data_IF_674910788125
#
_entry.id   IF_674910788125
#
_cell.length_a   1.000
_cell.length_b   1.000
_cell.length_c   1.000
_cell.angle_alpha   90.00
_cell.angle_beta   90.00
_cell.angle_gamma   90.00
#
_symmetry.space_group_name_H-M   'P 1'
#
loop_
_entity.id
_entity.type
_entity.pdbx_description
1 polymer ?
#
# COMPACT_ATOMS: atom_id res chain seq x y z
N UNK A 1 -20.61 -1.76 -3.73
CA UNK A 1 -20.48 -2.92 -5.28
C UNK A 1 -19.19 -3.36 -5.42
N UNK A 2 -19.15 -4.64 -4.79
CA UNK A 2 -17.76 -5.32 -4.08
C UNK A 2 -16.88 -5.71 -5.73
N UNK A 3 -15.89 -4.87 -5.56
CA UNK A 3 -14.87 -5.64 -6.67
C UNK A 3 -14.49 -6.84 -6.42
N UNK A 4 -14.20 -7.32 -7.54
CA UNK A 4 -13.68 -8.68 -8.26
C UNK A 4 -12.22 -9.01 -8.51
N UNK A 5 -11.59 -10.31 -8.07
CA UNK A 5 -10.33 -10.13 -8.55
C UNK A 5 -10.19 -10.29 -10.22
N UNK A 6 -8.96 -9.42 -10.57
CA UNK A 6 -8.28 -9.29 -11.55
C UNK A 6 -8.53 -11.16 -12.78
N UNK A 7 -8.21 -12.30 -11.92
CA UNK A 7 -8.80 -13.63 -12.49
C UNK A 7 -10.25 -14.02 -12.63
N UNK A 8 -10.74 -13.32 -11.66
CA UNK A 8 -12.13 -14.01 -11.97
C UNK A 8 -12.82 -12.99 -12.59
N UNK A 9 -12.75 -11.88 -12.70
CA UNK A 9 -12.78 -10.96 -14.17
C UNK A 9 -12.48 -11.54 -15.47
N UNK A 10 -11.52 -12.04 -15.56
CA UNK A 10 -10.52 -12.55 -16.72
C UNK A 10 -11.18 -13.98 -16.98
N UNK A 11 -11.77 -14.87 -16.04
CA UNK A 11 -12.78 -16.16 -16.40
C UNK A 11 -14.25 -15.44 -16.96
N UNK A 12 -14.30 -13.93 -16.45
CA UNK A 12 -15.32 -13.82 -16.98
C UNK A 12 -15.72 -12.70 -17.45
N UNK A 13 -14.77 -12.61 -18.64
CA UNK A 13 -14.55 -11.93 -19.40
C UNK A 13 -15.75 -11.36 -20.47
N UNK A 14 -16.15 -12.62 -21.21
CA UNK A 14 -17.11 -12.30 -21.96
C UNK A 14 -18.49 -11.50 -21.25
N UNK A 15 -18.88 -12.12 -20.29
CA UNK A 15 -20.00 -11.50 -19.31
C UNK A 15 -19.87 -10.11 -19.34
N UNK A 16 -18.35 -9.34 -19.00
CA UNK A 16 -18.48 -8.08 -18.71
C UNK A 16 -18.26 -7.27 -19.88
N UNK A 17 -17.59 -7.67 -20.93
CA UNK A 17 -17.60 -7.05 -22.26
C UNK A 17 -17.67 -7.90 -23.42
N UNK A 18 -18.71 -8.22 -23.86
CA UNK A 18 -19.00 -9.04 -25.13
C UNK A 18 -19.18 -8.35 -26.74
N UNK A 19 -18.39 -7.79 -26.68
CA UNK A 19 -17.73 -7.27 -27.88
C UNK A 19 -16.55 -7.55 -28.12
N UNK A 20 -15.38 -7.72 -26.76
CA UNK A 20 -14.25 -7.80 -27.21
C UNK A 20 -13.41 -9.21 -27.19
N UNK A 21 -12.85 -8.92 -28.37
CA UNK A 21 -12.04 -10.50 -29.13
C UNK A 21 -10.88 -10.26 -28.61
N UNK A 22 -10.01 -12.06 -28.55
CA UNK A 22 -8.97 -12.21 -28.26
C UNK A 22 -7.79 -11.35 -28.74
N UNK A 23 -7.98 -10.38 -30.17
CA UNK A 23 -6.99 -9.90 -30.89
C UNK A 23 -7.20 -8.41 -30.24
N UNK A 24 -8.21 -7.80 -29.38
CA UNK A 24 -8.34 -7.04 -29.05
C UNK A 24 -7.40 -6.44 -27.09
N UNK A 25 -7.76 -5.36 -27.23
CA UNK A 25 -6.55 -5.13 -25.80
C UNK A 25 -7.56 -4.05 -25.02
N UNK A 26 -7.86 -4.33 -23.75
CA UNK A 26 -8.95 -3.92 -22.18
C UNK A 26 -8.14 -2.48 -22.12
N UNK A 27 -8.48 -1.88 -21.61
CA UNK A 27 -7.95 -0.14 -21.04
C UNK A 27 -9.00 0.05 -19.30
N UNK A 28 -7.88 -0.30 -18.76
CA UNK A 28 -7.86 -0.33 -17.03
C UNK A 28 -7.74 1.44 -17.11
N UNK A 29 -9.21 1.61 -16.18
CA UNK A 29 -8.78 3.59 -15.82
C UNK A 29 -8.94 3.66 -14.45
N UNK A 30 -9.32 5.37 -13.69
CA UNK A 30 -9.76 5.47 -12.37
C UNK A 30 -9.57 4.86 -11.43
N UNK A 31 -8.04 4.54 -10.94
CA UNK A 31 -7.62 3.60 -9.82
C UNK A 31 -8.41 4.21 -8.69
N UNK A 32 -8.92 3.97 -7.47
CA UNK A 32 -9.37 4.30 -6.25
C UNK A 32 -9.02 3.03 -5.38
N UNK A 33 -9.08 3.32 -4.49
CA UNK A 33 -9.05 2.58 -3.28
C UNK A 33 -10.27 2.71 -2.02
N UNK A 34 -10.79 1.37 -1.86
CA UNK A 34 -11.21 1.11 -1.22
C UNK A 34 -11.01 0.52 0.14
N UNK A 35 -11.38 0.77 1.78
CA UNK A 35 -10.63 0.72 2.46
C UNK A 35 -11.76 -0.05 3.56
N UNK A 36 -11.21 -1.18 4.02
CA UNK A 36 -11.87 -2.16 5.02
C UNK A 36 -10.91 -2.59 5.96
N UNK A 37 -11.32 -2.69 7.59
CA UNK A 37 -10.92 -2.72 8.94
C UNK A 37 -10.99 -4.56 8.12
N UNK A 38 -9.67 -5.56 8.54
CA UNK A 38 -9.46 -6.41 8.56
C UNK A 38 -9.95 -7.51 9.99
N UNK A 39 -10.17 -6.38 11.42
CA UNK A 39 -10.51 -7.15 12.77
C UNK A 39 -9.68 -8.44 13.18
N UNK A 40 -8.83 -8.70 12.67
CA UNK A 40 -7.62 -9.37 13.18
C UNK A 40 -7.48 -9.70 14.37
N UNK A 41 -7.44 -8.73 15.07
CA UNK A 41 -7.61 -8.83 16.71
C UNK A 41 -8.28 -7.62 17.71
N UNK A 42 -9.42 -8.26 17.81
CA UNK A 42 -10.40 -7.30 18.45
C UNK A 42 -10.01 -7.06 19.81
N UNK A 43 -8.84 -7.43 20.41
CA UNK A 43 -8.48 -7.33 21.44
C UNK A 43 -7.75 -6.17 22.28
N UNK A 44 -6.83 -5.68 21.16
CA UNK A 44 -6.48 -4.56 21.33
C UNK A 44 -6.87 -3.36 20.67
N UNK A 45 -7.66 -2.61 21.81
CA UNK A 45 -7.85 -1.29 20.82
C UNK A 45 -6.76 -0.06 20.52
N UNK A 46 -5.38 -0.32 21.00
CA UNK A 46 -4.84 0.41 20.68
C UNK A 46 -4.19 0.00 19.11
N UNK A 47 -4.43 -0.68 18.67
CA UNK A 47 -4.08 -1.16 16.69
C UNK A 47 -5.28 -1.54 16.01
N UNK A 48 -5.38 -0.57 14.92
CA UNK A 48 -6.21 -1.52 14.22
C UNK A 48 -5.67 -1.51 12.67
N UNK A 49 -6.21 -2.92 12.37
CA UNK A 49 -5.71 -3.20 11.55
C UNK A 49 -6.52 -3.16 9.66
N UNK A 50 -6.17 -2.78 8.43
CA UNK A 50 -7.03 -2.55 7.77
C UNK A 50 -5.61 -2.25 6.38
N UNK A 51 -7.01 -2.92 5.61
CA UNK A 51 -6.83 -3.12 4.41
C UNK A 51 -7.15 -1.98 3.10
N UNK A 52 -6.31 -1.59 2.24
CA UNK A 52 -7.02 -0.49 1.18
C UNK A 52 -6.91 -1.22 -0.14
N UNK A 53 -7.89 -1.63 -0.63
CA UNK A 53 -7.52 -2.65 -1.94
C UNK A 53 -7.37 -1.34 -3.21
N UNK A 54 -6.52 -1.88 -4.07
CA UNK A 54 -6.55 -0.85 -5.30
C UNK A 54 -7.11 -1.38 -6.28
N UNK A 55 -8.14 -0.50 -6.55
CA UNK A 55 -9.73 -0.83 -7.83
C UNK A 55 -9.16 -0.43 -9.20
N UNK A 56 -9.60 -1.05 -10.39
CA UNK A 56 -9.77 0.00 -11.26
C UNK A 56 -11.04 -0.36 -12.17
N UNK A 57 -11.69 0.20 -13.00
CA UNK A 57 -12.49 0.29 -14.14
C UNK A 57 -12.58 -0.20 -14.91
N UNK A 58 -12.98 -0.79 -15.96
CA UNK A 58 -12.65 -1.03 -17.80
C UNK A 58 -13.30 -0.33 -18.09
N UNK A 59 -12.94 0.32 -19.27
CA UNK A 59 -13.60 1.56 -20.17
C UNK A 59 -14.40 0.64 -21.31
N UNK A 60 -13.72 -0.60 -21.58
CA UNK A 60 -15.22 -0.56 -22.62
C UNK A 60 -16.06 -1.90 -22.08
N UNK A 61 -16.31 -2.08 -20.33
CA UNK A 61 -17.23 -2.65 -20.01
C UNK A 61 -18.38 -2.22 -19.92
N UNK A 62 -19.81 -2.91 -19.74
CA UNK A 62 -20.61 -2.17 -19.69
C UNK A 62 -20.73 -1.75 -18.21
N UNK A 63 -21.74 -0.87 -18.31
CA UNK A 63 -22.22 0.07 -17.10
C UNK A 63 -22.49 -0.57 -15.15
N UNK A 64 -22.83 -1.62 -15.59
CA UNK A 64 -23.27 -2.75 -14.48
C UNK A 64 -21.65 -3.54 -14.07
N UNK A 65 -20.69 -3.46 -14.71
CA UNK A 65 -19.27 -4.32 -14.49
C UNK A 65 -18.56 -4.29 -12.92
N UNK A 66 -18.45 -5.15 -12.48
CA UNK A 66 -17.64 -5.31 -11.02
C UNK A 66 -16.58 -3.84 -11.50
N UNK A 67 -16.03 -2.91 -10.28
CA UNK A 67 -14.34 -2.83 -10.41
C UNK A 67 -13.72 -3.90 -10.31
N UNK A 68 -12.23 -3.77 -9.91
CA UNK A 68 -11.73 -5.02 -10.74
C UNK A 68 -10.54 -4.42 -9.39
N UNK A 69 -9.95 -5.20 -8.15
CA UNK A 69 -9.19 -5.37 -7.12
C UNK A 69 -7.63 -5.92 -8.18
N UNK A 70 -6.51 -4.94 -8.44
CA UNK A 70 -5.44 -5.43 -9.23
C UNK A 70 -4.43 -4.99 -7.85
N UNK A 71 -4.66 -4.88 -6.77
CA UNK A 71 -3.62 -4.86 -5.70
C UNK A 71 -4.05 -4.36 -4.00
N UNK A 72 -3.33 -4.44 -3.55
CA UNK A 72 -3.72 -3.88 -1.77
C UNK A 72 -2.88 -3.46 -1.55
N UNK A 73 -2.77 -1.94 -0.09
CA UNK A 73 -1.84 -1.82 0.80
C UNK A 73 -2.20 -2.64 2.17
N UNK A 74 -1.57 -3.45 2.94
CA UNK A 74 -2.11 -3.88 4.07
C UNK A 74 -1.33 -2.93 5.43
N UNK A 75 -2.08 -2.60 5.91
CA UNK A 75 -1.25 -1.32 7.12
C UNK A 75 -2.22 -1.23 8.68
N UNK A 76 -1.13 -1.09 9.69
CA UNK A 76 -1.53 -1.19 10.78
C UNK A 76 -1.70 0.40 11.44
N UNK A 77 -2.81 1.03 12.07
CA UNK A 77 -2.42 2.19 12.54
C UNK A 77 -2.00 2.27 14.24
N UNK A 78 -1.58 2.83 14.42
CA UNK A 78 -0.72 2.12 16.22
C UNK A 78 -0.74 3.46 16.90
N UNK A 79 -1.81 3.43 17.97
CA UNK A 79 -2.14 4.44 19.08
C UNK A 79 -0.78 4.56 20.17
N UNK A 80 0.20 5.06 20.25
CA UNK A 80 1.23 5.61 21.59
C UNK A 80 0.69 5.54 22.36
N UNK A 81 1.41 4.89 23.62
CA UNK A 81 1.24 6.06 24.81
C UNK A 81 -0.07 4.62 25.71
N UNK A 82 -0.52 4.07 24.97
CA UNK A 82 -0.84 2.62 25.67
C UNK A 82 -1.10 1.87 26.28
N UNK A 83 0.03 0.58 25.64
CA UNK A 83 0.57 -0.26 25.66
C UNK A 83 2.06 -0.47 24.76
N UNK A 84 3.23 -1.59 25.23
CA UNK A 84 4.40 -1.61 24.80
C UNK A 84 4.12 -1.78 23.40
N UNK A 85 4.65 -1.15 22.48
CA UNK A 85 4.36 -1.23 20.64
C UNK A 85 5.32 -2.42 20.48
N UNK A 86 6.53 -3.21 20.85
CA UNK A 86 6.65 -4.65 20.39
C UNK A 86 5.71 -5.94 20.81
N UNK A 87 4.90 -5.50 21.87
CA UNK A 87 3.96 -6.50 22.01
C UNK A 87 2.98 -6.79 21.41
N UNK A 88 2.66 -5.60 21.05
CA UNK A 88 1.18 -5.24 20.33
C UNK A 88 1.72 -5.72 18.55
N UNK A 89 2.61 -5.40 18.46
CA UNK A 89 3.10 -5.78 17.07
C UNK A 89 3.04 -7.27 16.70
N UNK A 90 3.45 -7.89 18.33
CA UNK A 90 3.88 -9.40 17.99
C UNK A 90 2.82 -10.11 17.57
N UNK A 91 1.77 -9.54 17.70
CA UNK A 91 0.09 -9.90 17.48
C UNK A 91 0.16 -9.83 16.28
N UNK A 92 0.59 -9.03 14.86
CA UNK A 92 0.31 -9.00 13.89
C UNK A 92 1.21 -9.98 12.99
N UNK A 93 0.76 -10.61 11.81
CA UNK A 93 1.89 -11.00 10.56
C UNK A 93 2.27 -10.25 10.31
N UNK A 94 3.97 -10.25 10.17
CA UNK A 94 5.09 -9.23 9.38
C UNK A 94 5.04 -8.00 10.49
N UNK A 95 4.43 -7.65 10.98
CA UNK A 95 4.58 -6.45 11.89
C UNK A 95 5.72 -6.03 12.96
N UNK A 96 5.86 -7.35 13.86
CA UNK A 96 6.85 -7.65 14.40
C UNK A 96 8.77 -7.24 14.65
N UNK A 97 8.70 -7.00 13.49
CA UNK A 97 9.96 -6.27 12.88
C UNK A 97 10.03 -4.68 13.25
N UNK A 98 8.90 -3.92 13.41
CA UNK A 98 8.90 -2.77 13.10
C UNK A 98 9.24 -2.51 15.16
N UNK A 99 9.17 -3.75 16.00
CA UNK A 99 8.77 -3.41 17.35
C UNK A 99 10.46 -2.62 17.76
N UNK A 100 11.53 -2.89 17.22
CA UNK A 100 12.76 -2.40 16.88
C UNK A 100 12.70 -0.38 16.96
N UNK A 101 11.63 0.36 16.16
CA UNK A 101 11.51 1.73 16.00
C UNK A 101 10.53 2.07 17.81
N UNK A 102 10.68 1.72 18.28
CA UNK A 102 9.66 1.76 19.57
C UNK A 102 10.52 1.16 20.96
N UNK A 103 10.45 2.49 22.01
CA UNK A 103 11.01 1.90 23.61
C UNK A 103 9.86 2.12 24.54
N UNK A 104 9.50 0.90 24.60
CA UNK A 104 8.20 1.00 25.09
C UNK A 104 6.63 1.30 24.63
N UNK A 105 6.21 1.88 25.53
CA UNK A 105 4.67 2.83 24.67
C UNK A 105 5.27 3.77 23.51
N UNK A 106 6.49 3.99 23.38
CA UNK A 106 6.98 5.32 22.75
C UNK A 106 7.56 4.94 21.80
N UNK A 107 7.61 6.20 20.92
CA UNK A 107 9.26 5.85 19.61
C UNK A 107 10.32 5.95 20.36
N UNK A 108 11.64 5.15 20.25
CA UNK A 108 12.62 5.07 20.28
C UNK A 108 13.23 6.37 20.45
N UNK A 109 14.04 6.31 21.44
CA UNK A 109 14.79 8.08 21.33
C UNK A 109 15.50 8.05 20.66
N UNK A 110 16.06 7.43 19.55
CA UNK A 110 17.17 7.72 18.04
C UNK A 110 16.39 7.86 17.46
N UNK A 111 15.05 7.69 17.66
CA UNK A 111 13.87 7.82 16.02
C UNK A 111 13.25 9.47 16.23
N UNK A 112 13.11 9.36 17.43
CA UNK A 112 11.96 10.59 18.17
C UNK A 112 12.98 11.95 17.98
N UNK A 113 14.31 11.79 18.83
CA UNK A 113 14.91 12.86 18.83
C UNK A 113 15.61 13.53 17.04
N UNK A 114 15.20 12.63 16.40
CA UNK A 114 15.92 12.62 14.44
C UNK A 114 15.05 13.92 13.85
N UNK A 115 16.37 14.92 12.96
CA UNK A 115 15.48 16.02 12.65
C UNK A 115 13.99 16.13 12.03
N UNK A 116 13.28 14.86 11.26
CA UNK A 116 11.85 14.79 11.02
C UNK A 116 10.77 15.03 11.83
N UNK A 117 11.32 14.33 12.84
CA UNK A 117 10.46 13.82 13.86
C UNK A 117 10.56 14.48 15.05
N UNK A 118 11.48 14.48 15.29
CA UNK A 118 12.06 15.73 16.38
C UNK A 118 11.20 17.09 16.10
N UNK A 119 11.13 17.59 15.11
CA UNK A 119 10.42 19.01 14.53
C UNK A 119 9.18 18.83 14.93
N UNK A 120 8.24 17.51 14.70
CA UNK A 120 6.59 17.37 14.22
C UNK A 120 6.43 17.60 16.04
N UNK A 121 7.03 17.55 16.70
CA UNK A 121 6.49 17.49 18.09
C UNK A 121 6.03 16.13 18.55
N UNK A 122 4.65 16.06 19.64
CA UNK A 122 4.65 14.69 19.90
C UNK A 122 3.68 13.91 18.76
N UNK A 123 4.85 12.46 18.41
CA UNK A 123 4.21 11.45 17.91
C UNK A 123 3.05 10.20 18.71
N UNK A 124 1.39 10.80 17.99
CA UNK A 124 1.03 10.28 19.24
C UNK A 124 0.27 8.77 18.12
N UNK A 125 0.36 8.79 16.91
CA UNK A 125 -0.09 7.82 15.48
C UNK A 125 1.29 7.41 15.20
N UNK A 126 1.54 5.84 14.84
CA UNK A 126 2.35 5.30 13.64
C UNK A 126 1.19 4.57 12.62
N UNK A 127 1.32 4.89 11.22
CA UNK A 127 0.43 3.97 10.50
C UNK A 127 2.08 3.00 9.80
N UNK A 128 1.70 1.94 9.78
CA UNK A 128 2.72 1.06 9.53
C UNK A 128 1.99 0.00 8.56
N UNK A 129 3.34 0.06 7.54
CA UNK A 129 2.51 -0.37 5.79
C UNK A 129 3.19 -1.78 6.23
N UNK A 130 2.64 -2.71 6.54
CA UNK A 130 2.85 -4.06 6.43
C UNK A 130 3.30 -4.60 5.51
N UNK A 131 2.65 -4.51 3.97
CA UNK A 131 2.33 -5.19 3.07
C UNK A 131 2.02 -5.13 1.84
N UNK A 132 2.33 -4.36 0.37
CA UNK A 132 1.78 -4.00 -0.65
C UNK A 132 2.12 -4.95 -1.67
N UNK A 133 1.29 -4.81 -2.36
CA UNK A 133 0.53 -6.15 -3.50
C UNK A 133 0.03 -5.32 -4.71
N UNK A 134 0.75 -5.58 -5.73
CA UNK A 134 0.34 -4.53 -7.14
C UNK A 134 0.04 -5.59 -8.13
N UNK A 135 -0.75 -6.49 -8.71
CA UNK A 135 -0.69 -7.03 -9.70
C UNK A 135 0.17 -6.78 -10.86
N UNK A 136 1.21 -8.12 -11.20
CA UNK A 136 2.03 -7.48 -12.25
C UNK A 136 1.74 -6.50 -14.12
N UNK A 137 0.82 -6.40 -14.43
CA UNK A 137 -0.16 -6.00 -15.25
C UNK A 137 -0.36 -4.55 -14.59
N UNK A 138 -0.32 -3.95 -13.60
CA UNK A 138 -0.71 -2.62 -13.18
C UNK A 138 0.66 -2.03 -12.59
N UNK A 139 1.79 -2.89 -12.72
CA UNK A 139 3.21 -2.64 -12.19
C UNK A 139 3.83 -1.52 -13.33
N UNK A 140 4.51 -0.71 -13.03
CA UNK A 140 5.29 0.07 -13.85
C UNK A 140 4.40 1.94 -13.95
N UNK A 141 3.35 1.83 -13.26
CA UNK A 141 2.24 3.25 -13.28
C UNK A 141 2.48 3.75 -11.89
N UNK A 142 3.77 3.96 -10.79
CA UNK A 142 3.46 4.05 -9.49
C UNK A 142 2.29 3.88 -8.83
N UNK A 143 1.41 2.97 -9.30
CA UNK A 143 -0.07 2.50 -8.63
C UNK A 143 0.01 1.81 -7.07
N UNK A 144 1.39 1.42 -6.77
CA UNK A 144 1.65 1.00 -5.69
C UNK A 144 2.24 2.25 -4.44
N UNK A 145 2.95 3.18 -5.23
CA UNK A 145 3.31 4.44 -4.59
C UNK A 145 2.14 5.28 -4.31
N UNK A 146 1.20 5.84 -5.33
CA UNK A 146 0.38 6.54 -4.95
C UNK A 146 -0.86 5.73 -4.13
N UNK A 147 -1.04 4.38 -4.27
CA UNK A 147 -1.92 3.77 -2.92
C UNK A 147 -1.54 4.17 -1.73
N UNK A 148 0.20 3.95 -0.92
CA UNK A 148 0.00 4.15 -0.14
C UNK A 148 0.32 5.71 -0.15
N UNK A 149 0.49 6.71 -0.94
CA UNK A 149 0.44 8.04 -0.80
C UNK A 149 -1.22 8.32 0.14
N UNK A 150 -1.49 8.41 -0.61
CA UNK A 150 -3.36 8.05 -0.36
C UNK A 150 -4.04 7.73 0.78
N UNK A 151 -3.54 6.42 1.20
CA UNK A 151 -3.66 5.35 2.58
C UNK A 151 -2.95 6.75 3.59
N UNK A 152 -1.53 7.20 3.26
CA UNK A 152 -1.09 7.96 4.48
C UNK A 152 -1.72 9.21 4.33
N UNK A 153 -2.51 9.66 3.56
CA UNK A 153 -2.84 11.16 3.86
C UNK A 153 -4.49 10.64 4.26
N UNK A 154 -5.18 9.75 4.02
CA UNK A 154 -6.39 9.56 4.39
C UNK A 154 -6.59 9.06 6.06
N UNK A 155 -5.51 8.18 6.33
CA UNK A 155 -5.34 7.44 7.71
C UNK A 155 -4.61 8.39 8.70
N UNK A 156 -3.68 9.42 8.27
CA UNK A 156 -2.71 9.70 9.36
C UNK A 156 -3.27 10.82 9.80
N UNK A 157 -3.14 11.66 11.36
CA UNK A 157 -3.67 13.13 11.92
C UNK A 157 -2.68 14.24 11.09
N UNK A 158 -2.95 15.01 10.73
CA UNK A 158 -1.91 15.76 9.94
C UNK A 158 -1.01 16.26 10.41
N UNK A 159 -0.88 16.51 12.31
CA UNK A 159 0.49 17.18 12.84
C UNK A 159 0.53 15.89 14.12
N UNK A 160 0.29 14.90 14.24
CA UNK A 160 0.38 14.17 15.49
C UNK A 160 1.14 12.45 14.43
N UNK A 161 1.01 12.13 13.30
CA UNK A 161 1.51 10.87 12.50
C UNK A 161 2.89 10.72 12.42
N UNK A 162 2.67 9.72 11.91
CA UNK A 162 4.29 9.08 11.53
C UNK A 162 3.78 7.91 10.55
N UNK A 163 4.14 7.98 9.43
CA UNK A 163 3.92 6.67 8.21
C UNK A 163 5.75 6.16 8.34
N UNK A 164 5.38 4.70 8.66
CA UNK A 164 6.83 4.01 8.54
C UNK A 164 6.77 2.61 7.78
N UNK A 165 7.49 2.07 6.73
CA UNK A 165 7.52 0.87 6.02
C UNK A 165 9.19 0.09 5.76
N UNK A 166 9.43 -1.23 6.24
CA UNK A 166 9.75 -1.70 5.94
C UNK A 166 9.92 -2.89 4.59
N UNK A 167 10.39 -2.41 3.16
CA UNK A 167 10.39 -2.92 2.27
C UNK A 167 11.36 -4.40 1.91
N UNK A 168 10.54 -5.88 1.94
CA UNK A 168 11.31 -7.09 2.10
C UNK A 168 11.89 -6.91 0.92
N UNK A 169 13.49 -6.81 1.19
CA UNK A 169 14.46 -7.08 0.50
C UNK A 169 15.51 -7.61 0.95
N UNK A 170 15.64 -8.52 1.95
CA UNK A 170 16.47 -9.17 2.70
C UNK A 170 17.22 -10.26 2.41
N UNK A 171 17.04 -10.40 0.96
CA UNK A 171 17.64 -11.26 -0.27
C UNK A 171 18.10 -10.97 -1.16
N UNK A 172 18.27 -9.59 -1.42
CA UNK A 172 18.28 -9.23 -2.42
C UNK A 172 19.23 -8.43 -2.95
N UNK A 173 20.03 -8.08 -3.70
CA UNK A 173 21.27 -6.94 -3.92
C UNK A 173 21.07 -5.68 -3.33
N UNK A 174 22.35 -5.06 -3.22
CA UNK A 174 22.36 -4.11 -2.97
C UNK A 174 21.98 -3.11 -3.94
N UNK A 175 21.62 -3.33 -5.19
CA UNK A 175 21.32 -2.69 -6.34
C UNK A 175 19.60 -2.14 -6.54
N UNK A 176 19.20 -3.77 -6.01
CA UNK A 176 17.86 -3.87 -5.83
C UNK A 176 17.27 -3.38 -4.76
N UNK A 177 18.04 -3.60 -3.38
CA UNK A 177 17.34 -2.57 -2.04
C UNK A 177 17.68 -1.09 -2.57
N UNK A 178 18.47 -0.44 -3.46
CA UNK A 178 18.51 0.90 -3.27
C UNK A 178 17.19 1.08 -4.20
N UNK A 179 17.11 0.42 -5.42
CA UNK A 179 15.74 0.59 -6.56
C UNK A 179 14.66 0.59 -5.76
N UNK A 180 14.80 -0.69 -4.84
CA UNK A 180 12.99 -0.69 -4.04
C UNK A 180 12.94 0.63 -2.92
N UNK A 181 13.52 0.99 -1.96
CA UNK A 181 14.12 2.47 -1.73
C UNK A 181 13.99 3.44 -2.41
N UNK A 182 14.19 3.79 -3.53
CA UNK A 182 14.23 4.81 -4.52
C UNK A 182 12.78 4.73 -5.00
N UNK A 183 11.86 3.86 -5.15
CA UNK A 183 10.84 3.59 -5.54
C UNK A 183 9.95 4.07 -4.05
N UNK A 184 10.22 3.39 -3.07
CA UNK A 184 8.99 3.94 -1.93
C UNK A 184 9.48 5.43 -1.39
N UNK A 185 10.43 5.95 -2.01
CA UNK A 185 10.41 7.43 -2.01
C UNK A 185 9.44 8.25 -2.16
N UNK A 186 9.17 7.65 -3.59
CA UNK A 186 8.35 8.46 -4.66
C UNK A 186 6.37 8.60 -3.46
N UNK A 187 6.67 7.81 -2.19
CA UNK A 187 5.34 8.06 -1.23
C UNK A 187 5.49 8.70 -0.57
N UNK A 188 6.96 9.56 -0.45
CA UNK A 188 7.29 10.58 0.64
C UNK A 188 7.77 10.22 1.66
N UNK A 189 8.40 8.99 1.68
CA UNK A 189 8.80 8.15 2.65
C UNK A 189 10.09 8.40 2.65
N UNK A 190 11.19 8.68 3.94
CA UNK A 190 12.28 8.64 3.40
C UNK A 190 13.63 7.24 4.58
N UNK A 191 14.21 7.65 4.59
CA UNK A 191 15.11 6.49 5.39
C UNK A 191 15.37 6.93 6.64
N UNK A 192 15.42 6.25 7.67
CA UNK A 192 15.30 6.16 9.12
C UNK A 192 16.54 6.26 9.52
N UNK A 193 17.00 7.03 10.08
CA UNK A 193 18.90 6.84 10.58
C UNK A 193 18.95 6.11 11.18
N UNK A 194 20.10 4.91 11.45
CA UNK A 194 20.36 3.94 12.44
C UNK A 194 19.38 3.02 12.18
N UNK A 195 17.94 2.74 11.15
CA UNK A 195 17.44 1.79 10.37
C UNK A 195 17.27 1.64 9.48
N UNK A 196 18.64 0.91 8.52
CA UNK A 196 18.78 1.27 7.47
C UNK A 196 17.72 0.04 6.36
N UNK A 197 16.83 -0.90 7.31
CA UNK A 197 15.51 -1.27 6.52
C UNK A 197 14.21 -0.74 6.04
N UNK A 198 14.18 0.52 7.10
CA UNK A 198 12.56 1.04 7.52
C UNK A 198 12.93 2.65 6.78
N UNK A 199 11.81 3.05 5.57
CA UNK A 199 11.64 4.06 5.64
C UNK A 199 10.34 4.61 6.67
N UNK A 200 10.48 5.86 6.75
CA UNK A 200 9.50 6.92 7.71
C UNK A 200 9.29 8.64 7.48
N UNK A 201 8.33 8.54 7.84
CA UNK A 201 8.29 9.92 7.31
C UNK A 201 7.20 10.65 8.27
N UNK A 202 6.84 11.93 9.10
CA UNK A 202 6.27 12.22 10.31
C UNK A 202 5.42 13.46 9.46
N UNK A 203 4.41 13.37 9.26
CA UNK A 203 3.06 14.32 9.03
C UNK A 203 3.22 15.64 8.90
N UNK A 204 3.92 16.44 10.24
CA UNK A 204 3.90 17.71 10.72
C UNK A 204 4.73 18.39 9.33
N UNK A 205 4.85 18.34 8.15
CA UNK A 205 5.47 18.48 7.25
C UNK A 205 4.71 18.40 5.91
N UNK A 206 5.41 19.16 4.86
CA UNK A 206 4.52 19.10 3.85
C UNK A 206 5.17 18.14 2.71
N UNK A 207 6.04 17.36 3.41
CA UNK A 207 6.95 15.80 2.67
C UNK A 207 6.23 15.00 1.64
N UNK A 208 4.75 14.66 2.61
CA UNK A 208 3.67 13.53 2.40
C UNK A 208 2.79 14.39 2.12
N UNK A 209 2.35 15.69 1.77
CA UNK A 209 1.28 16.26 1.17
C UNK A 209 2.13 16.65 -0.48
N UNK A 210 3.34 16.98 -0.50
CA UNK A 210 4.25 17.13 -1.85
C UNK A 210 4.39 15.71 -2.72
N UNK A 211 4.61 14.93 -1.72
CA UNK A 211 4.76 13.44 -2.36
C UNK A 211 3.50 13.13 -3.10
N UNK A 212 2.24 13.23 -2.20
CA UNK A 212 0.96 12.70 -3.18
C UNK A 212 0.50 13.96 -4.02
N UNK A 213 1.22 15.03 -3.79
CA UNK A 213 0.81 15.52 -5.23
C UNK A 213 1.36 15.57 -6.47
N UNK A 214 2.91 14.58 -6.36
CA UNK A 214 3.48 14.50 -7.50
C UNK A 214 3.16 13.14 -7.86
N UNK A 215 2.11 12.58 -7.08
CA UNK A 215 1.55 11.15 -7.76
C UNK A 215 -0.20 11.41 -8.13
N UNK A 216 -0.22 12.50 -8.15
CA UNK A 216 -2.17 12.57 -8.34
C UNK A 216 -2.30 12.81 -9.90
N UNK A 217 -1.55 12.54 -11.14
CA UNK A 217 -1.71 12.12 -12.18
C UNK A 217 -2.00 10.52 -12.38
N UNK A 218 -1.50 9.64 -11.34
CA UNK A 218 -1.98 8.37 -11.27
C UNK A 218 -3.19 7.97 -11.21
N UNK A 219 -4.07 8.86 -11.00
CA UNK A 219 -5.89 9.14 -10.84
C UNK A 219 -6.21 9.08 -12.32
N UNK A 220 -5.45 9.69 -13.32
CA UNK A 220 -5.69 9.66 -14.58
C UNK A 220 -4.95 8.76 -15.50
N UNK A 221 -4.10 7.93 -14.73
CA UNK A 221 -3.51 6.78 -15.73
C UNK A 221 -4.27 5.65 -16.40
N UNK A 222 -4.05 5.06 -17.57
CA UNK A 222 -4.75 3.83 -17.99
C UNK A 222 -3.39 3.85 -18.76
N UNK A 223 -3.72 1.91 -18.36
CA UNK A 223 -2.62 0.71 -19.33
C UNK A 223 -3.82 -0.37 -19.45
N UNK A 224 -3.53 -0.68 -20.96
CA UNK A 224 -3.62 -1.61 -21.79
C UNK A 224 -3.00 -2.56 -21.84
N UNK A 225 -3.96 -3.77 -21.52
CA UNK A 225 -3.43 -5.36 -21.55
C UNK A 225 -3.84 -5.82 -22.51
N UNK A 226 -3.33 -6.74 -23.05
CA UNK A 226 -4.01 -7.49 -24.55
C UNK A 226 -4.85 -8.45 -23.71
N UNK A 227 -6.23 -8.97 -24.31
CA UNK A 227 -6.83 -10.01 -23.80
C UNK A 227 -6.10 -11.28 -23.53
N UNK A 228 -5.46 -11.85 -24.84
CA UNK A 228 -4.45 -13.02 -24.56
C UNK A 228 -3.95 -12.94 -23.78
N UNK A 229 -2.99 -12.24 -22.67
CA UNK A 229 -2.17 -11.65 -22.42
C UNK A 229 -3.37 -12.30 -20.69
N UNK A 230 -4.23 -11.23 -20.28
CA UNK A 230 -4.76 -11.83 -19.44
C UNK A 230 -5.20 -13.27 -19.01
N UNK A 231 -6.14 -13.94 -20.27
CA UNK A 231 -5.97 -15.31 -20.55
C UNK A 231 -4.96 -16.17 -20.47
N UNK A 232 -4.02 -16.45 -20.73
CA UNK A 232 -2.70 -16.77 -20.57
C UNK A 232 -2.25 -16.58 -19.42
N UNK A 233 -2.93 -15.60 -18.39
CA UNK A 233 -2.16 -15.66 -16.91
C UNK A 233 -2.88 -16.17 -16.13
N UNK A 234 -4.28 -16.28 -16.26
CA UNK A 234 -5.15 -17.42 -15.77
C UNK A 234 -5.30 -18.69 -15.39
N UNK A 235 -4.66 -19.52 -17.12
CA UNK A 235 -4.25 -20.80 -17.16
C UNK A 235 -2.93 -20.98 -16.29
N UNK A 236 -1.98 -20.34 -15.90
CA UNK A 236 -0.85 -20.05 -16.02
C UNK A 236 -0.86 -20.45 -14.37
N UNK A 237 -1.81 -19.35 -13.80
CA UNK A 237 -2.08 -19.76 -12.07
C UNK A 237 -2.68 -20.97 -11.94
N UNK A 238 -3.64 -21.35 -12.68
CA UNK A 238 -4.72 -22.62 -12.44
C UNK A 238 -4.18 -23.92 -12.50
N UNK A 239 -2.82 -23.97 -13.48
CA UNK A 239 -1.95 -25.12 -13.49
C UNK A 239 -0.75 -25.14 -12.42
N UNK A 240 -0.86 -24.05 -11.32
CA UNK A 240 0.37 -24.00 -10.41
C UNK A 240 -0.48 -24.54 -8.84
N UNK A 241 -1.85 -24.80 -9.03
CA UNK A 241 -2.80 -24.87 -8.05
C UNK A 241 -2.65 -26.71 -7.89
#
# INVERSE_FOLDING_TARGET
MDSISLADFTRDLDAYTPATNEGDTLEFVAPRLHYASQDSNRQLSCCLDWRADVQLAVAEAHATAPDISVGYVDFLILQLGQQPAAQVLDEYPGAARFGQLFDGEWLAPDIDEQGPFAAAGSIDVVLIVVDVCIDSAARGHNIGAWAVSEVIATMLPTSAGMAVMSPDVSRSTAETVERVNRYWRLAGLQPIDGHPGFLGQATAFTHLDAARRALADVRDTTFRVPVAELRARVERNDVRR
#
